data_IF_791834633681
#
_entry.id   IF_791834633681
#
_cell.length_a   1.000
_cell.length_b   1.000
_cell.length_c   1.000
_cell.angle_alpha   90.00
_cell.angle_beta   90.00
_cell.angle_gamma   90.00
#
_symmetry.space_group_name_H-M   'P 1'
#
loop_
_entity.id
_entity.type
_entity.pdbx_description
1 polymer ?
#
# COMPACT_ATOMS: atom_id res chain seq x y z
N UNK A 1 7.03 1.67 8.10
CA UNK A 1 6.84 0.34 8.52
C UNK A 1 5.66 0.24 9.41
N UNK A 2 5.48 0.76 10.28
CA UNK A 2 4.50 0.82 11.42
C UNK A 2 3.37 0.66 10.70
N UNK A 3 2.80 1.81 9.82
CA UNK A 3 1.63 1.83 9.17
C UNK A 3 1.28 0.25 8.25
N UNK A 4 2.36 0.11 7.28
CA UNK A 4 2.13 -1.56 6.89
C UNK A 4 1.84 -2.63 7.79
N UNK A 5 2.34 -2.72 8.72
CA UNK A 5 2.16 -3.81 10.13
C UNK A 5 0.54 -3.47 10.77
N UNK A 6 0.42 -2.30 10.89
CA UNK A 6 -1.11 -2.05 11.44
C UNK A 6 -2.24 -2.59 9.97
N UNK A 7 -2.25 -1.94 8.83
CA UNK A 7 -2.71 -3.00 7.58
C UNK A 7 -2.85 -4.45 7.29
N UNK A 8 -1.85 -5.06 8.60
CA UNK A 8 -1.88 -6.58 8.42
C UNK A 8 -1.13 -7.22 7.69
N UNK A 9 -0.01 -6.28 6.60
CA UNK A 9 0.73 -7.12 5.70
C UNK A 9 2.22 -7.48 6.53
N UNK A 10 2.41 -8.77 5.89
CA UNK A 10 3.67 -9.86 6.33
C UNK A 10 3.90 -9.98 5.42
N UNK A 11 5.75 -10.14 5.85
CA UNK A 11 7.01 -10.52 4.89
C UNK A 11 6.23 -11.56 4.03
N UNK A 12 6.81 -11.73 3.09
CA UNK A 12 5.95 -12.55 1.70
C UNK A 12 4.57 -12.37 1.08
N UNK A 13 4.01 -11.71 1.67
CA UNK A 13 2.96 -11.06 1.20
C UNK A 13 3.14 -10.34 -0.32
N UNK A 14 2.04 -10.10 -1.32
CA UNK A 14 2.07 -9.84 -2.90
C UNK A 14 1.28 -8.38 -3.00
N UNK A 15 2.23 -7.19 -2.78
CA UNK A 15 1.31 -6.06 -3.15
C UNK A 15 1.60 -5.48 -4.46
N UNK A 16 0.66 -5.02 -4.87
CA UNK A 16 0.03 -4.33 -6.44
C UNK A 16 1.00 -3.19 -6.35
N UNK A 17 1.17 -1.86 -7.06
CA UNK A 17 1.64 -0.71 -7.05
C UNK A 17 1.13 -0.30 -8.47
N UNK A 18 0.24 0.69 -8.45
CA UNK A 18 -0.40 1.10 -10.15
C UNK A 18 -0.45 2.64 -9.31
N UNK A 19 0.54 3.58 -9.15
CA UNK A 19 0.86 5.13 -8.83
C UNK A 19 2.03 5.36 -10.11
N UNK A 20 1.23 7.12 -10.46
CA UNK A 20 2.42 8.04 -11.29
C UNK A 20 3.92 7.48 -10.70
N UNK A 21 4.61 8.31 -11.10
CA UNK A 21 6.06 8.44 -10.97
C UNK A 21 5.85 9.48 -9.75
N UNK A 22 5.73 9.83 -8.54
CA UNK A 22 5.44 11.05 -7.55
C UNK A 22 6.27 10.29 -6.45
N UNK A 23 6.38 11.26 -5.26
CA UNK A 23 7.20 11.00 -4.64
C UNK A 23 6.30 9.94 -3.18
N UNK A 24 5.13 9.80 -2.89
CA UNK A 24 4.31 8.72 -2.46
C UNK A 24 4.50 7.36 -3.00
N UNK A 25 4.50 7.38 -4.29
CA UNK A 25 5.01 6.17 -4.94
C UNK A 25 6.62 5.62 -4.56
N UNK A 26 7.30 6.63 -4.78
CA UNK A 26 8.47 6.15 -4.46
C UNK A 26 9.11 5.75 -3.04
N UNK A 27 8.29 6.18 -2.09
CA UNK A 27 8.34 6.17 -0.82
C UNK A 27 7.35 5.02 -0.43
N UNK A 28 6.74 4.60 -1.00
CA UNK A 28 6.46 2.92 -0.92
C UNK A 28 6.96 1.85 -1.26
N UNK A 29 7.41 2.71 -3.14
CA UNK A 29 8.49 1.44 -3.00
C UNK A 29 9.83 0.79 -2.23
N UNK A 30 10.30 1.94 -1.35
CA UNK A 30 11.27 1.78 -0.45
C UNK A 30 10.20 0.56 0.64
N UNK A 31 9.39 1.54 1.57
CA UNK A 31 8.73 0.93 2.36
C UNK A 31 8.28 -0.46 2.19
N UNK A 32 7.84 -1.26 0.61
CA UNK A 32 7.88 -2.49 0.65
C UNK A 32 8.97 -3.30 0.54
N UNK A 33 10.02 -2.72 0.00
CA UNK A 33 11.26 -3.47 0.29
C UNK A 33 11.85 -3.07 1.52
N UNK A 34 11.64 -2.72 2.46
CA UNK A 34 12.18 -3.04 3.88
C UNK A 34 10.99 -3.98 4.89
N UNK A 35 9.59 -4.23 4.29
CA UNK A 35 9.23 -5.06 4.90
C UNK A 35 9.16 -6.40 4.49
N UNK A 36 10.11 -6.62 3.42
CA UNK A 36 10.04 -8.07 2.40
C UNK A 36 8.95 -8.54 1.63
N UNK A 37 8.22 -7.83 1.34
CA UNK A 37 7.15 -8.21 1.04
C UNK A 37 7.43 -8.61 -0.85
N UNK A 38 6.73 -8.89 -1.58
CA UNK A 38 6.65 -8.94 -2.81
C UNK A 38 6.02 -7.45 -3.69
N UNK A 39 6.43 -6.78 -4.11
CA UNK A 39 6.08 -5.27 -5.31
C UNK A 39 6.57 -6.29 -6.18
N UNK A 40 4.57 -5.99 -6.75
CA UNK A 40 3.90 -6.20 -8.50
C UNK A 40 3.64 -4.86 -8.74
N UNK A 41 4.53 -3.99 -9.54
CA UNK A 41 4.44 -2.59 -10.23
C UNK A 41 3.93 -3.04 -11.61
N UNK A 42 2.23 -2.73 -11.62
CA UNK A 42 1.55 -2.90 -12.64
C UNK A 42 1.40 -1.76 -13.62
N UNK A 43 1.91 -2.08 -15.17
CA UNK A 43 1.57 -1.08 -15.93
C UNK A 43 0.88 -0.20 -16.35
N UNK A 44 0.55 0.73 -16.48
CA UNK A 44 -0.50 2.18 -16.23
C UNK A 44 -1.53 1.68 -17.42
N UNK A 45 -1.20 1.10 -18.74
CA UNK A 45 -1.58 0.92 -20.09
C UNK A 45 -2.43 0.00 -20.27
N UNK A 46 -2.85 -0.79 -19.30
CA UNK A 46 -2.83 -2.58 -19.71
C UNK A 46 -4.62 -2.43 -19.19
N UNK A 47 -5.40 -3.31 -20.44
CA UNK A 47 -6.61 -3.18 -19.70
C UNK A 47 -7.05 -3.93 -18.64
N UNK A 48 -8.28 -2.99 -17.89
CA UNK A 48 -8.32 -3.72 -16.99
C UNK A 48 -8.31 -5.55 -16.46
N UNK A 49 -9.32 -6.19 -17.92
CA UNK A 49 -9.59 -7.46 -17.46
C UNK A 49 -8.02 -7.95 -17.19
N UNK A 50 -7.06 -7.63 -17.49
CA UNK A 50 -5.60 -8.10 -17.57
C UNK A 50 -4.85 -7.77 -16.07
N UNK A 51 -5.02 -6.70 -16.08
CA UNK A 51 -4.97 -6.12 -14.51
C UNK A 51 -5.18 -7.17 -13.46
N UNK A 52 -6.72 -7.35 -13.67
CA UNK A 52 -7.38 -8.09 -12.71
C UNK A 52 -7.18 -9.71 -13.09
N UNK A 53 -6.74 -10.06 -13.91
CA UNK A 53 -6.14 -11.84 -13.91
C UNK A 53 -4.85 -11.58 -13.75
N UNK A 54 -3.69 -10.83 -13.91
CA UNK A 54 -2.37 -10.27 -13.24
C UNK A 54 -2.31 -10.60 -11.46
N UNK A 55 -3.56 -9.53 -10.94
CA UNK A 55 -3.63 -9.87 -9.52
C UNK A 55 -4.23 -10.75 -8.95
N UNK A 56 -4.97 -11.61 -9.68
CA UNK A 56 -5.36 -12.65 -8.94
C UNK A 56 -4.53 -14.00 -9.19
N UNK A 57 -3.96 -14.00 -10.36
CA UNK A 57 -3.02 -15.22 -10.58
C UNK A 57 -1.72 -14.52 -10.00
N UNK A 58 -1.54 -14.02 -9.14
CA UNK A 58 -0.20 -13.55 -8.33
C UNK A 58 -0.82 -13.28 -6.94
N UNK A 59 -2.08 -13.77 -6.58
CA UNK A 59 -2.46 -13.54 -5.41
C UNK A 59 -2.24 -12.57 -4.49
N UNK A 60 -2.53 -11.27 -5.14
CA UNK A 60 -1.94 -9.99 -4.67
C UNK A 60 -3.13 -9.51 -3.41
N UNK A 61 -2.62 -9.65 -2.54
CA UNK A 61 -3.07 -8.81 -0.83
C UNK A 61 -3.79 -7.20 -0.89
N UNK A 62 -2.42 -6.54 -1.05
CA UNK A 62 -2.80 -4.82 -0.93
C UNK A 62 -2.62 -4.68 -1.93
N UNK A 63 -3.35 -3.48 -2.65
CA UNK A 63 -3.65 -2.75 -3.86
C UNK A 63 -3.10 -0.60 -3.61
N UNK A 64 -1.85 -0.60 -3.92
CA UNK A 64 -1.47 1.10 -3.77
C UNK A 64 -1.73 1.76 -5.10
N UNK A 65 -2.70 2.51 -5.47
CA UNK A 65 -3.01 3.44 -6.29
C UNK A 65 -3.03 4.90 -6.33
N UNK A 66 -2.74 5.95 -7.78
CA UNK A 66 -3.25 6.78 -7.38
C UNK A 66 -4.84 6.82 -7.96
N UNK A 67 -5.11 8.46 -7.27
CA UNK A 67 -6.64 8.27 -7.52
C UNK A 67 -7.23 8.34 -8.81
N UNK A 68 -6.27 9.06 -9.84
CA UNK A 68 -6.41 9.44 -10.88
C UNK A 68 -7.25 7.96 -11.40
N UNK A 69 -6.55 6.50 -11.07
CA UNK A 69 -7.00 5.11 -11.37
C UNK A 69 -7.94 4.60 -10.48
N UNK A 70 -9.02 5.53 -9.96
CA UNK A 70 -10.03 5.07 -8.86
C UNK A 70 -11.33 4.10 -10.53
N UNK A 71 -11.67 4.77 -11.21
CA UNK A 71 -12.57 4.26 -11.82
C UNK A 71 -11.97 2.22 -12.64
N UNK A 72 -10.90 2.74 -13.12
CA UNK A 72 -10.12 1.40 -13.09
C UNK A 72 -9.78 0.16 -12.12
N UNK A 73 -9.59 0.88 -10.59
CA UNK A 73 -9.18 0.07 -9.71
C UNK A 73 -11.06 -0.21 -8.79
N UNK A 74 -11.70 0.41 -9.19
CA UNK A 74 -13.54 -0.23 -9.33
C UNK A 74 -13.42 -1.59 -9.58
N UNK A 75 -13.59 -1.08 -10.94
CA UNK A 75 -13.86 -2.11 -12.27
C UNK A 75 -12.84 -3.90 -11.65
N UNK A 76 -11.26 -3.47 -11.29
CA UNK A 76 -10.64 -4.74 -11.02
C UNK A 76 -10.91 -5.24 -9.42
N UNK A 77 -11.16 -4.17 -8.46
CA UNK A 77 -11.64 -4.96 -6.69
C UNK A 77 -12.49 -5.70 -7.06
N UNK A 78 -14.00 -5.39 -7.78
CA UNK A 78 -14.89 -6.09 -8.17
C UNK A 78 -14.74 -7.35 -8.26
N UNK A 79 -13.51 -8.04 -8.90
CA UNK A 79 -13.71 -9.00 -9.58
C UNK A 79 -12.03 -9.30 -9.15
N UNK A 80 -11.40 -9.21 -7.89
CA UNK A 80 -9.79 -9.72 -7.42
C UNK A 80 -10.55 -10.05 -5.71
N UNK A 81 -10.79 -11.37 -5.45
CA UNK A 81 -11.20 -11.87 -4.34
C UNK A 81 -10.19 -11.93 -3.24
N UNK A 82 -8.90 -11.63 -4.13
CA UNK A 82 -7.61 -11.97 -2.75
C UNK A 82 -7.09 -10.12 -2.20
N UNK A 83 -7.89 -9.42 -3.06
CA UNK A 83 -7.62 -7.98 -2.17
C UNK A 83 -8.43 -8.26 -1.54
N UNK A 84 -7.16 -7.56 -0.12
CA UNK A 84 -7.83 -7.43 1.23
C UNK A 84 -8.48 -5.87 1.19
N UNK A 85 -7.62 -4.76 0.46
CA UNK A 85 -7.64 -3.34 0.73
C UNK A 85 -6.63 -2.59 -0.82
N UNK A 86 -7.30 -1.49 -0.83
CA UNK A 86 -6.91 -0.59 -1.68
C UNK A 86 -6.62 0.50 -0.95
N UNK A 87 -5.54 1.40 -1.42
CA UNK A 87 -4.55 2.67 -0.68
C UNK A 87 -4.03 3.37 -1.41
N UNK A 88 -4.58 4.94 -1.16
CA UNK A 88 -3.72 5.61 -1.81
C UNK A 88 -2.15 6.43 -1.49
N UNK A 89 -0.88 6.50 -2.20
CA UNK A 89 0.06 6.47 -1.03
C UNK A 89 0.64 8.06 -1.09
N UNK A 90 -0.29 8.95 -1.93
CA UNK A 90 -0.14 10.50 -1.63
C UNK A 90 -1.20 11.07 -1.07
N UNK A 91 -2.17 10.79 -0.46
CA UNK A 91 -3.10 11.51 0.55
C UNK A 91 -4.34 10.88 0.03
N UNK A 92 -5.35 11.70 0.81
CA UNK A 92 -7.03 10.92 1.16
C UNK A 92 -7.37 11.15 -0.38
N UNK A 93 -8.08 10.17 -0.54
CA UNK A 93 -9.16 9.57 -1.74
C UNK A 93 -10.50 10.31 -1.34
N UNK A 94 -10.32 11.05 -2.02
CA UNK A 94 -12.11 11.41 -1.85
C UNK A 94 -12.80 10.71 -2.07
N UNK A 95 -13.89 10.23 -1.35
CA UNK A 95 -14.25 9.25 -0.94
C UNK A 95 -16.03 9.02 -2.21
N UNK A 96 -16.20 10.13 -2.94
CA UNK A 96 -16.99 10.26 -3.93
C UNK A 96 -16.55 9.10 -5.35
N UNK A 97 -14.94 9.12 -5.50
CA UNK A 97 -14.48 8.43 -5.95
C UNK A 97 -14.22 7.10 -6.34
N UNK A 98 -14.62 5.94 -5.30
CA UNK A 98 -14.63 4.69 -4.99
C UNK A 98 -15.99 4.34 -4.23
N UNK A 99 -16.30 3.16 -5.13
CA UNK A 99 -17.36 2.37 -4.67
C UNK A 99 -17.31 1.10 -3.24
N UNK A 100 -15.89 1.24 -3.01
CA UNK A 100 -15.31 0.61 -1.67
C UNK A 100 -14.32 1.41 -1.13
N UNK A 101 -14.53 1.33 0.14
CA UNK A 101 -13.51 2.20 1.41
C UNK A 101 -12.59 2.00 1.09
N UNK A 102 -11.68 3.24 0.56
CA UNK A 102 -9.90 3.34 0.35
C UNK A 102 -9.51 3.95 1.54
N UNK A 103 -8.49 2.93 2.06
CA UNK A 103 -7.55 3.91 3.30
C UNK A 103 -6.52 4.88 2.67
N UNK A 104 -6.33 6.00 3.29
CA UNK A 104 -5.56 7.10 3.10
C UNK A 104 -4.14 6.45 3.86
N UNK A 105 -2.89 6.25 3.15
CA UNK A 105 -1.68 5.62 3.54
C UNK A 105 -1.28 6.71 4.94
N UNK A 106 -1.08 7.99 4.00
CA UNK A 106 -0.61 9.00 4.62
C UNK A 106 -1.15 9.32 5.96
N UNK A 107 -2.50 9.41 5.68
CA UNK A 107 -3.49 9.68 7.26
C UNK A 107 -2.70 8.37 8.04
N UNK A 108 -2.65 7.09 8.22
CA UNK A 108 -2.48 5.97 8.67
C UNK A 108 -0.89 6.41 9.14
N UNK A 109 -0.09 6.84 8.42
CA UNK A 109 1.15 6.83 9.09
C UNK A 109 1.38 8.08 10.03
N UNK A 110 0.44 9.97 9.69
CA UNK A 110 0.27 10.33 10.63
C UNK A 110 -0.59 9.53 12.17
N UNK A 111 -1.75 8.82 12.22
CA UNK A 111 -2.03 8.00 13.52
C UNK A 111 -0.99 7.00 13.71
N UNK A 112 -0.13 6.81 13.60
CA UNK A 112 0.86 6.04 13.56
C UNK A 112 2.25 6.57 13.91
N UNK A 113 2.93 7.60 14.71
CA UNK A 113 4.07 8.69 15.16
C UNK A 113 4.70 7.96 15.60
N UNK A 114 4.69 6.35 15.64
CA UNK A 114 6.43 6.21 16.40
C UNK A 114 7.39 6.11 16.23
N UNK A 115 7.74 7.42 15.40
CA UNK A 115 9.52 8.04 14.93
C UNK A 115 9.94 7.63 16.82
N UNK A 116 10.79 6.52 16.69
CA UNK A 116 11.74 6.27 17.77
C UNK A 116 12.43 7.67 17.89
N UNK A 117 11.69 8.25 18.59
CA UNK A 117 12.50 9.75 19.77
C UNK A 117 13.85 9.40 20.10
N UNK A 118 14.97 9.65 19.69
CA UNK A 118 16.55 9.13 20.04
C UNK A 118 16.57 9.18 21.32
N UNK A 119 15.66 9.35 22.46
CA UNK A 119 15.98 9.48 24.05
C UNK A 119 15.84 8.15 24.54
N UNK A 120 15.67 6.78 24.18
CA UNK A 120 15.58 5.98 24.94
C UNK A 120 16.76 4.82 24.73
N UNK A 121 18.15 4.83 24.02
CA UNK A 121 19.44 4.39 23.47
C UNK A 121 19.68 4.31 24.97
N UNK A 122 20.08 5.18 25.86
CA UNK A 122 20.78 5.26 26.90
C UNK A 122 20.54 4.54 28.18
N UNK A 123 19.26 3.61 27.91
CA UNK A 123 19.02 3.36 29.32
C UNK A 123 18.89 1.77 29.48
N UNK A 124 19.52 1.00 27.99
CA UNK A 124 19.80 -0.33 28.29
C UNK A 124 21.21 -0.83 28.14
N UNK A 125 22.50 0.23 29.11
CA UNK A 125 23.34 -0.23 28.76
C UNK A 125 24.08 -0.35 29.97
N UNK A 126 23.50 -0.07 31.67
CA UNK A 126 23.84 0.43 32.57
C UNK A 126 23.44 -0.71 33.71
N UNK A 127 23.13 -2.02 33.35
CA UNK A 127 22.88 -3.49 33.60
C UNK A 127 24.03 -4.69 33.29
N UNK A 128 25.07 -4.75 33.54
CA UNK A 128 26.15 -5.86 33.38
C UNK A 128 27.21 -5.44 34.58
#
# INVERSE_FOLDING_TARGET
>A
MHAMTELGVRPGDRIATLAWNKNGHLEIYYVLACIGVICHTINLGRHPDQIAFIINDNEVTHLFFDTTFAPLINAVSARSSSVQGCYNPTGPIPVQLMENPVNDYETRLRESPRLMTGRNWMRTRQRR
#
